data_IF_563462068262
#
_entry.id   IF_563462068262
#
_cell.length_a   1.000
_cell.length_b   1.000
_cell.length_c   1.000
_cell.angle_alpha   90.00
_cell.angle_beta   90.00
_cell.angle_gamma   90.00
#
_symmetry.space_group_name_H-M   'P 1'
#
loop_
_entity.id
_entity.type
_entity.pdbx_description
1 polymer ?
#
# COMPACT_ATOMS: atom_id res chain seq x y z
N UNK A 1 15.75 -4.73 0.72
CA UNK A 1 15.78 -3.84 -0.11
C UNK A 1 16.93 -3.08 -0.54
N UNK A 2 17.80 -4.30 -1.79
CA UNK A 2 18.77 -3.68 -2.14
C UNK A 2 18.98 -4.06 -3.84
N UNK A 3 17.62 -4.13 -4.58
CA UNK A 3 16.95 -4.72 -6.09
C UNK A 3 16.84 -3.34 -6.42
N UNK A 4 16.48 -2.39 -7.33
CA UNK A 4 16.03 -1.74 -7.83
C UNK A 4 14.49 -1.82 -7.66
N UNK A 5 13.53 -3.07 -8.10
CA UNK A 5 12.76 -3.44 -8.51
C UNK A 5 12.40 -4.64 -6.95
N UNK A 6 11.33 -4.55 -6.76
CA UNK A 6 10.68 -5.32 -5.56
C UNK A 6 10.52 -7.04 -6.28
N UNK A 7 10.71 -8.22 -6.05
CA UNK A 7 10.63 -9.17 -6.61
C UNK A 7 9.91 -10.46 -5.78
N UNK A 8 9.09 -11.80 -6.28
CA UNK A 8 9.03 -12.44 -5.30
C UNK A 8 10.50 -13.04 -5.13
N UNK A 9 10.47 -13.89 -3.48
CA UNK A 9 12.16 -14.21 -3.59
C UNK A 9 11.84 -16.02 -3.24
N UNK A 10 12.65 -16.87 -3.90
CA UNK A 10 12.68 -18.31 -2.95
C UNK A 10 13.19 -18.50 -1.49
N UNK A 11 12.72 -19.00 -0.99
CA UNK A 11 13.32 -18.81 0.55
C UNK A 11 14.80 -19.15 0.65
N UNK A 12 15.41 -19.54 -0.36
CA UNK A 12 16.96 -19.76 -0.39
C UNK A 12 17.41 -18.61 -1.02
N UNK A 13 17.05 -17.77 -1.46
CA UNK A 13 17.42 -16.56 -2.29
C UNK A 13 17.30 -15.58 -1.26
N UNK A 14 15.84 -15.69 -0.03
CA UNK A 14 15.36 -14.74 0.67
C UNK A 14 16.49 -15.08 2.24
N UNK A 15 17.22 -15.96 2.20
CA UNK A 15 18.33 -16.23 3.19
C UNK A 15 19.28 -15.73 3.08
N UNK A 16 19.77 -16.04 1.55
CA UNK A 16 21.03 -15.38 0.77
C UNK A 16 20.97 -14.33 1.24
N UNK A 17 19.86 -13.41 0.99
CA UNK A 17 19.62 -11.69 0.85
C UNK A 17 19.92 -11.42 2.32
N UNK A 18 18.94 -12.05 3.32
CA UNK A 18 18.88 -11.37 4.93
C UNK A 18 19.99 -11.83 5.76
N UNK A 19 21.05 -12.27 4.91
CA UNK A 19 22.36 -12.63 5.59
C UNK A 19 22.25 -13.06 6.98
N UNK A 20 22.46 -11.87 8.16
CA UNK A 20 22.27 -11.98 9.08
C UNK A 20 20.90 -12.22 10.08
N UNK A 21 20.29 -11.74 9.29
CA UNK A 21 18.62 -12.09 9.94
C UNK A 21 18.48 -13.70 9.26
N UNK A 22 17.82 -14.40 10.18
CA UNK A 22 16.63 -15.38 10.06
C UNK A 22 15.61 -15.18 9.51
N UNK A 23 15.27 -15.71 8.51
CA UNK A 23 14.31 -15.95 7.58
C UNK A 23 13.22 -16.25 8.01
N UNK A 24 13.40 -17.49 9.10
CA UNK A 24 12.20 -18.03 10.20
C UNK A 24 11.96 -17.40 11.08
N UNK A 25 12.75 -16.16 11.73
CA UNK A 25 11.84 -15.38 12.59
C UNK A 25 11.77 -14.16 11.94
N UNK A 26 12.27 -13.39 10.58
CA UNK A 26 11.29 -12.86 9.60
C UNK A 26 9.78 -13.07 9.10
N UNK A 27 9.89 -14.15 8.91
CA UNK A 27 8.38 -15.01 8.76
C UNK A 27 7.47 -14.74 10.33
N UNK A 28 8.07 -15.16 10.91
CA UNK A 28 6.97 -15.18 12.62
C UNK A 28 7.05 -13.98 12.89
N UNK A 29 7.75 -13.05 12.76
CA UNK A 29 7.93 -11.79 13.58
C UNK A 29 6.66 -11.03 11.68
N UNK A 30 6.70 -11.46 10.78
CA UNK A 30 5.73 -10.74 10.07
C UNK A 30 4.20 -11.45 10.22
N UNK A 31 4.05 -12.50 10.34
CA UNK A 31 2.74 -13.40 11.07
C UNK A 31 2.53 -12.56 12.36
N UNK A 32 2.89 -12.42 13.21
CA UNK A 32 2.75 -11.93 14.56
C UNK A 32 2.28 -10.49 14.07
N UNK A 33 3.21 -9.47 13.12
CA UNK A 33 2.37 -8.40 12.61
C UNK A 33 0.90 -8.54 12.22
N UNK A 34 1.19 -9.26 11.45
CA UNK A 34 -0.11 -9.18 10.36
C UNK A 34 -1.48 -9.82 11.49
N UNK A 35 -1.15 -10.47 12.31
CA UNK A 35 -2.17 -10.88 13.44
C UNK A 35 -2.85 -9.71 14.42
N UNK A 36 -1.43 -8.65 14.89
CA UNK A 36 -1.81 -7.57 15.74
C UNK A 36 -2.65 -6.68 14.42
N UNK A 37 -2.76 -6.52 13.19
CA UNK A 37 -3.12 -5.73 12.40
C UNK A 37 -4.50 -5.54 12.42
N UNK A 38 -4.78 -7.30 11.47
CA UNK A 38 -5.65 -7.99 11.67
C UNK A 38 -6.61 -7.60 12.49
N UNK A 39 -6.28 -8.06 13.97
CA UNK A 39 -7.16 -8.25 15.20
C UNK A 39 -7.57 -6.46 15.26
N UNK A 40 -6.73 -5.57 14.72
CA UNK A 40 -6.96 -4.35 15.07
C UNK A 40 -8.28 -3.62 14.16
N UNK A 41 -8.28 -4.41 12.84
CA UNK A 41 -8.94 -4.27 11.84
C UNK A 41 -10.37 -4.47 12.24
N UNK A 42 -10.77 -6.18 12.48
CA UNK A 42 -11.89 -6.54 12.99
C UNK A 42 -12.57 -5.84 14.18
N UNK A 43 -11.50 -5.31 15.16
CA UNK A 43 -12.17 -4.26 15.76
C UNK A 43 -13.01 -2.77 15.92
N UNK A 44 -12.31 -2.58 14.80
CA UNK A 44 -12.98 -1.74 14.15
C UNK A 44 -14.12 -1.52 12.99
N UNK A 45 -14.30 -2.80 12.73
CA UNK A 45 -15.31 -3.03 11.48
C UNK A 45 -14.55 -3.14 9.87
N UNK A 46 -13.05 -3.21 10.01
CA UNK A 46 -12.38 -3.50 8.72
C UNK A 46 -12.25 -5.39 8.52
N UNK A 47 -11.86 -5.50 7.28
CA UNK A 47 -11.19 -6.51 6.94
C UNK A 47 -10.06 -6.11 6.34
N UNK A 48 -9.21 -6.75 7.09
CA UNK A 48 -7.56 -6.58 6.68
C UNK A 48 -7.17 -7.79 5.40
N UNK A 49 -6.95 -7.74 4.34
CA UNK A 49 -6.56 -8.35 3.08
C UNK A 49 -5.26 -8.87 3.41
N UNK A 50 -4.33 -7.70 3.48
CA UNK A 50 -3.12 -8.23 3.36
C UNK A 50 -1.87 -6.60 3.61
N UNK A 51 -0.58 -6.95 4.04
CA UNK A 51 -0.04 -5.82 3.65
C UNK A 51 1.74 -6.51 3.77
N UNK A 52 2.30 -4.88 4.13
CA UNK A 52 3.63 -5.03 3.95
C UNK A 52 4.87 -4.57 5.14
N UNK A 53 5.65 -5.12 5.85
CA UNK A 53 6.32 -4.61 6.52
C UNK A 53 7.70 -4.46 5.95
N UNK A 54 8.38 -3.97 6.52
CA UNK A 54 9.87 -3.31 6.88
C UNK A 54 10.03 -4.34 8.19
N UNK A 55 11.74 -4.67 7.90
CA UNK A 55 11.91 -5.28 9.53
C UNK A 55 13.60 -4.91 9.22
N UNK A 56 14.01 -4.22 10.59
CA UNK A 56 15.50 -3.42 10.76
C UNK A 56 16.31 -5.04 11.42
N UNK A 57 17.41 -5.13 11.04
CA UNK A 57 18.45 -6.57 11.93
C UNK A 57 19.44 -5.91 12.85
N UNK A 58 19.74 -5.37 13.73
CA UNK A 58 20.60 -4.34 14.57
C UNK A 58 21.18 -5.45 15.93
N UNK A 59 22.57 -5.79 16.28
CA UNK A 59 22.95 -6.27 17.39
C UNK A 59 22.18 -7.21 17.24
N UNK A 60 21.93 -8.36 16.65
CA UNK A 60 21.70 -9.61 17.13
C UNK A 60 19.75 -9.70 17.04
N UNK A 61 19.05 -8.54 17.02
CA UNK A 61 17.38 -8.35 17.16
C UNK A 61 17.26 -7.99 15.93
N UNK A 62 16.07 -8.85 15.86
CA UNK A 62 15.06 -8.16 14.58
C UNK A 62 13.87 -6.95 15.14
N UNK A 63 13.94 -6.43 14.40
CA UNK A 63 12.93 -5.23 14.69
C UNK A 63 11.99 -4.70 13.72
N UNK A 64 10.84 -4.60 14.23
CA UNK A 64 9.63 -3.91 13.26
C UNK A 64 10.12 -2.15 12.36
N UNK A 65 10.36 -2.20 11.85
CA UNK A 65 10.85 -0.78 10.88
C UNK A 65 10.01 -0.30 10.08
N UNK A 66 9.91 1.08 9.92
CA UNK A 66 9.27 2.13 8.93
C UNK A 66 7.55 2.18 8.94
N UNK A 67 6.57 1.84 8.62
CA UNK A 67 5.45 2.01 9.17
C UNK A 67 4.66 0.65 9.08
N UNK A 68 3.44 0.22 9.57
CA UNK A 68 2.80 -0.63 10.10
C UNK A 68 1.28 -0.14 9.91
N UNK A 69 0.04 -1.05 9.21
CA UNK A 69 -1.00 -0.71 9.61
C UNK A 69 -1.71 0.35 9.47
N UNK A 70 -0.96 1.22 8.03
CA UNK A 70 -1.57 1.85 7.05
C UNK A 70 -2.64 1.74 5.67
N UNK A 71 -3.16 2.54 5.43
CA UNK A 71 -3.48 1.98 4.13
C UNK A 71 -3.19 2.01 3.13
N UNK A 72 -1.63 2.67 3.08
CA UNK A 72 -0.65 2.65 2.02
C UNK A 72 0.11 1.64 2.01
N UNK A 73 0.86 0.75 3.41
CA UNK A 73 1.16 -0.56 3.20
C UNK A 73 0.34 -2.07 3.45
N UNK A 74 -0.91 -1.79 3.80
CA UNK A 74 -1.55 -2.21 4.13
C UNK A 74 -3.12 -1.96 3.05
N UNK A 75 -3.69 -3.26 2.87
CA UNK A 75 -5.22 -3.53 1.93
C UNK A 75 -6.31 -3.65 2.97
N UNK A 76 -6.75 -3.13 3.17
CA UNK A 76 -8.30 -2.82 3.78
C UNK A 76 -9.35 -2.55 2.81
N UNK A 77 -10.79 -3.17 3.47
CA UNK A 77 -12.14 -3.00 3.45
C UNK A 77 -12.65 -2.63 4.36
N UNK A 78 -13.61 -2.01 4.03
CA UNK A 78 -14.87 -1.50 5.11
C UNK A 78 -16.12 -1.70 4.32
N UNK A 79 -17.21 -2.55 5.37
CA UNK A 79 -18.62 -2.42 4.04
C UNK A 79 -18.17 -3.36 2.40
N UNK A 80 -17.45 -3.55 2.37
CA UNK A 80 -16.68 -4.53 0.93
C UNK A 80 -16.15 -3.43 0.15
N UNK A 81 -15.87 -2.30 1.06
CA UNK A 81 -15.11 -1.44 -0.42
C UNK A 81 -13.54 -0.87 0.14
N UNK A 82 -12.71 -0.98 -0.44
CA UNK A 82 -11.22 -0.74 -0.50
C UNK A 82 -11.07 0.35 0.05
N UNK A 83 -10.09 0.49 0.92
CA UNK A 83 -9.39 1.96 1.76
C UNK A 83 -7.69 1.69 1.82
N UNK A 84 -7.64 2.41 0.07
CA UNK A 84 -6.07 2.82 0.24
C UNK A 84 -6.11 2.81 -1.12
N UNK A 85 -4.78 3.59 -1.41
CA UNK A 85 -4.45 4.11 -3.00
C UNK A 85 -4.98 3.48 -4.10
N UNK A 86 -5.39 2.27 -4.15
CA UNK A 86 -5.79 1.48 -5.29
C UNK A 86 -7.37 2.68 -5.54
N UNK A 87 -7.58 3.33 -5.03
CA UNK A 87 -8.71 3.58 -5.90
C UNK A 87 -8.31 5.28 -6.81
N UNK A 88 -7.12 5.69 -6.52
CA UNK A 88 -6.77 6.78 -7.12
C UNK A 88 -6.01 6.04 -8.37
N UNK A 89 -5.44 4.64 -8.33
CA UNK A 89 -5.10 3.73 -9.99
C UNK A 89 -6.40 4.16 -10.34
N UNK A 90 -7.53 3.23 -9.58
CA UNK A 90 -8.87 3.13 -10.63
C UNK A 90 -9.21 4.37 -11.22
N UNK A 91 -9.17 5.53 -10.10
CA UNK A 91 -9.81 6.74 -10.96
C UNK A 91 -8.72 7.13 -12.55
N UNK A 92 -7.29 6.84 -12.51
CA UNK A 92 -6.50 7.02 -13.57
C UNK A 92 -6.71 6.20 -14.58
N UNK A 93 -7.11 4.99 -14.48
CA UNK A 93 -7.13 3.46 -15.52
C UNK A 93 -8.51 3.98 -16.22
N UNK A 94 -9.55 4.83 -15.60
CA UNK A 94 -10.72 5.22 -15.66
C UNK A 94 -10.74 6.76 -16.98
N UNK A 95 -10.22 7.59 -16.16
CA UNK A 95 -10.54 8.71 -16.71
C UNK A 95 -8.62 9.52 -17.37
N UNK A 96 -7.44 8.74 -17.47
CA UNK A 96 -6.30 8.60 -18.24
C UNK A 96 -6.00 7.60 -18.93
N UNK A 97 -6.65 7.01 -19.50
CA UNK A 97 -5.92 5.73 -20.01
C UNK A 97 -5.31 5.76 -20.82
N UNK A 98 -4.72 6.46 -21.86
CA UNK A 98 -3.66 7.03 -22.51
C UNK A 98 -2.35 7.24 -21.43
N UNK A 99 -2.06 7.64 -20.62
CA UNK A 99 -1.17 7.84 -19.64
C UNK A 99 -1.02 6.71 -19.35
N UNK A 100 -1.82 5.62 -18.67
CA UNK A 100 -1.84 4.14 -17.45
C UNK A 100 -0.90 3.27 -18.87
N UNK A 101 -1.89 3.54 -20.39
CA UNK A 101 -0.57 2.73 -21.28
C UNK A 101 0.56 2.87 -21.72
N UNK A 102 0.79 4.18 -21.89
CA UNK A 102 2.51 4.56 -21.59
C UNK A 102 3.05 3.97 -20.94
N UNK A 103 2.72 4.40 -19.36
CA UNK A 103 3.40 3.77 -18.19
C UNK A 103 3.76 1.80 -17.97
N UNK A 104 2.86 1.51 -18.56
CA UNK A 104 2.70 -0.03 -18.68
C UNK A 104 3.51 -0.34 -20.03
N UNK A 105 3.88 0.59 -21.27
CA UNK A 105 5.07 0.22 -22.48
C UNK A 105 6.03 0.74 -21.75
N UNK A 106 6.44 1.63 -20.79
CA UNK A 106 7.29 1.88 -20.56
C UNK A 106 7.87 0.78 -19.70
N UNK A 107 7.36 0.01 -18.69
CA UNK A 107 7.33 -0.84 -17.73
C UNK A 107 8.19 -2.09 -18.53
N UNK A 108 7.28 -2.67 -19.76
CA UNK A 108 7.28 -3.34 -20.27
C UNK A 108 8.71 -3.53 -21.08
N UNK A 109 9.10 -2.67 -21.43
CA UNK A 109 10.53 -1.89 -22.27
C UNK A 109 11.64 -2.43 -21.52
N UNK A 110 11.57 -2.30 -20.50
CA UNK A 110 12.87 -2.57 -19.30
C UNK A 110 12.41 -4.11 -18.65
N UNK A 111 11.17 -4.25 -18.68
CA UNK A 111 11.11 -6.03 -17.94
C UNK A 111 12.12 -6.97 -18.25
N UNK A 112 12.82 -7.12 -17.46
CA UNK A 112 14.25 -8.28 -17.52
C UNK A 112 15.85 -7.64 -17.66
N UNK A 113 15.52 -6.24 -17.71
CA UNK A 113 16.80 -5.62 -17.28
C UNK A 113 16.55 -5.46 -16.09
N UNK A 114 18.71 -5.34 -15.35
CA UNK A 114 18.18 -4.81 -14.08
C UNK A 114 17.89 -3.88 -13.50
N UNK A 115 17.44 -2.98 -14.13
CA UNK A 115 17.45 -1.30 -13.98
C UNK A 115 16.01 -1.00 -13.52
N UNK A 116 15.85 0.25 -13.00
CA UNK A 116 14.12 0.62 -12.74
C UNK A 116 14.21 2.42 -13.85
N UNK A 117 14.85 2.04 -14.97
CA UNK A 117 14.41 3.65 -15.70
C UNK A 117 13.19 3.48 -16.51
N UNK A 118 12.39 2.87 -16.21
CA UNK A 118 10.98 3.13 -16.64
C UNK A 118 10.23 4.41 -16.85
N UNK A 119 10.18 4.95 -15.78
CA UNK A 119 10.36 6.35 -15.48
C UNK A 119 10.90 7.74 -16.41
N UNK A 120 12.25 7.27 -17.02
CA UNK A 120 12.80 7.97 -18.03
C UNK A 120 12.30 7.96 -19.30
N UNK A 121 11.68 6.62 -19.32
CA UNK A 121 11.18 6.20 -20.85
C UNK A 121 9.47 6.17 -20.89
N UNK A 122 8.66 6.97 -19.82
CA UNK A 122 7.38 7.43 -20.30
C UNK A 122 7.66 9.00 -20.25
N UNK A 123 7.68 9.33 -21.34
CA UNK A 123 7.43 10.61 -21.59
C UNK A 123 6.08 11.41 -21.09
N UNK A 124 4.88 10.76 -20.87
CA UNK A 124 3.55 10.56 -20.68
C UNK A 124 3.47 10.68 -19.30
N UNK A 125 3.32 12.02 -18.68
CA UNK A 125 2.68 12.34 -17.23
C UNK A 125 1.37 12.36 -16.58
N UNK A 126 0.75 11.91 -15.94
CA UNK A 126 -0.55 11.92 -15.16
C UNK A 126 -0.72 13.24 -15.04
N UNK A 127 -2.29 13.68 -15.87
CA UNK A 127 -3.16 14.60 -15.49
C UNK A 127 -3.08 14.97 -14.01
N UNK A 128 -3.05 16.02 -13.16
CA UNK A 128 -3.34 16.37 -11.99
C UNK A 128 -5.00 16.30 -11.48
N UNK A 129 -4.92 15.08 -10.46
CA UNK A 129 -6.01 15.02 -10.02
C UNK A 129 -6.71 15.75 -9.82
N UNK A 130 -8.40 16.09 -10.45
CA UNK A 130 -9.29 17.60 -9.84
C UNK A 130 -9.92 17.40 -9.11
N UNK A 131 -9.90 18.53 -7.90
CA UNK A 131 -9.71 19.08 -6.33
C UNK A 131 -10.90 18.14 -5.75
N UNK A 132 -11.88 18.13 -6.72
CA UNK A 132 -12.92 17.09 -5.58
C UNK A 132 -12.73 15.64 -5.53
N UNK A 133 -11.29 15.02 -6.53
CA UNK A 133 -11.20 14.16 -6.11
C UNK A 133 -10.30 13.91 -5.28
N UNK A 134 -9.49 15.00 -5.17
CA UNK A 134 -7.99 15.06 -4.17
C UNK A 134 -9.05 15.09 -2.75
N UNK A 135 -9.88 15.68 -2.60
CA UNK A 135 -10.81 16.29 -1.16
C UNK A 135 -11.57 14.87 -1.26
N UNK A 136 -12.29 14.24 -1.64
CA UNK A 136 -12.93 12.48 -1.26
C UNK A 136 -11.85 11.62 -0.81
N UNK A 137 -10.57 11.63 -1.70
CA UNK A 137 -9.75 10.56 -0.95
C UNK A 137 -8.89 11.20 0.41
N UNK A 138 -8.97 12.16 0.37
CA UNK A 138 -8.58 12.63 1.48
C UNK A 138 -8.92 12.56 3.02
N UNK A 139 -10.18 12.66 2.91
CA UNK A 139 -11.57 12.63 3.68
C UNK A 139 -12.05 11.02 4.15
N UNK A 140 -11.85 10.21 2.79
CA UNK A 140 -12.09 8.44 3.23
C UNK A 140 -10.48 8.10 3.80
N UNK A 141 -9.32 8.82 3.70
CA UNK A 141 -7.97 8.46 4.50
C UNK A 141 -8.42 8.80 6.07
N UNK A 142 -8.55 10.08 6.20
CA UNK A 142 -8.97 10.63 7.47
C UNK A 142 -10.46 10.42 7.95
N UNK A 143 -11.14 9.55 7.58
CA UNK A 143 -12.81 9.40 8.47
C UNK A 143 -11.77 7.80 8.49
N UNK A 144 -11.52 7.13 7.55
CA UNK A 144 -10.92 5.74 8.22
C UNK A 144 -10.04 5.29 9.24
N UNK A 145 -9.07 6.80 9.28
CA UNK A 145 -8.66 7.03 10.30
C UNK A 145 -8.72 6.67 11.65
N UNK A 146 -9.88 7.73 11.69
CA UNK A 146 -10.93 7.95 12.57
C UNK A 146 -11.66 6.60 13.18
N UNK A 147 -12.24 6.06 12.25
CA UNK A 147 -12.38 4.72 12.69
C UNK A 147 -12.03 3.10 12.74
N UNK A 148 -10.72 3.40 12.03
CA UNK A 148 -9.26 2.41 12.32
C UNK A 148 -8.59 2.49 13.98
N UNK A 149 -8.50 4.01 14.01
CA UNK A 149 -8.10 4.06 15.77
C UNK A 149 -8.99 4.37 16.44
N UNK A 150 -10.32 4.63 16.17
CA UNK A 150 -11.47 4.51 17.49
C UNK A 150 -11.43 5.82 17.86
N UNK A 151 -10.59 7.26 17.23
CA UNK A 151 -10.80 8.38 18.08
C UNK A 151 -10.60 9.35 17.22
N UNK A 152 -11.46 10.31 17.40
CA UNK A 152 -10.92 11.59 16.40
C UNK A 152 -10.02 12.61 16.32
N UNK A 153 -8.92 12.20 15.09
CA UNK A 153 -7.86 12.90 14.80
C UNK A 153 -8.42 13.84 13.70
N UNK A 154 -9.59 13.94 12.46
CA UNK A 154 -10.23 14.65 11.92
C UNK A 154 -11.38 15.13 11.84
N UNK A 155 -11.86 16.19 11.37
CA UNK A 155 -13.74 17.06 11.57
C UNK A 155 -13.84 16.47 10.62
N UNK A 156 -14.33 15.59 9.63
CA UNK A 156 -14.16 14.85 8.73
C UNK A 156 -15.73 13.86 8.92
N UNK A 157 -16.55 13.80 7.66
CA UNK A 157 -17.68 12.74 7.80
C UNK A 157 -17.27 11.04 8.50
N UNK A 158 -17.97 10.58 8.61
CA UNK A 158 -17.66 9.04 9.14
C UNK A 158 -17.25 8.09 7.78
N UNK A 159 -16.95 7.42 8.27
CA UNK A 159 -16.41 6.57 7.21
C UNK A 159 -17.10 5.83 6.01
N UNK A 160 -18.71 5.78 6.26
CA UNK A 160 -19.58 5.28 5.43
C UNK A 160 -19.37 6.27 4.05
N UNK A 161 -19.90 7.66 4.81
CA UNK A 161 -20.14 8.79 3.72
C UNK A 161 -19.13 9.44 2.90
N UNK A 162 -17.72 9.21 3.60
CA UNK A 162 -16.47 9.47 2.93
C UNK A 162 -16.22 8.27 1.46
N UNK A 163 -16.44 6.79 2.25
CA UNK A 163 -16.56 5.84 0.74
C UNK A 163 -17.66 5.85 -0.21
N UNK A 164 -18.74 7.10 0.11
CA UNK A 164 -19.97 7.33 -1.16
C UNK A 164 -19.57 8.45 -2.11
N UNK A 165 -18.68 9.30 -0.87
CA UNK A 165 -17.90 10.83 -1.70
C UNK A 165 -17.00 9.79 -2.86
N UNK A 166 -15.95 8.79 -2.32
CA UNK A 166 -15.02 8.50 -3.44
C UNK A 166 -16.15 7.83 -4.68
N UNK A 167 -16.63 7.07 -4.69
CA UNK A 167 -17.70 6.30 -5.37
C UNK A 167 -18.39 6.84 -6.17
N UNK A 168 -18.69 8.26 -6.36
CA UNK A 168 -19.55 9.11 -7.05
C UNK A 168 -18.81 9.05 -8.37
N UNK A 169 -19.97 9.39 -9.40
CA UNK A 169 -19.16 9.71 -10.47
C UNK A 169 -18.71 10.37 -10.82
#
# INVERSE_FOLDING_TARGET
KYEEQDRYLTRAEADAIAGAADVDALESLALDVNRVVTERAEAAGFVHEDGKIECLYADGELRVADVVGTFDENRFSYGGRGVSKEVVRQWYKANDPDWVAAVKEAKESVAGRDIDDWRELCDESPDPLPPAVVEAVSEMYAAGTNAYTGREWFDVPGIEAALDAVDAP
#
